data_IF_109846286076
#
_entry.id   IF_109846286076
#
_cell.length_a   1.000
_cell.length_b   1.000
_cell.length_c   1.000
_cell.angle_alpha   90.00
_cell.angle_beta   90.00
_cell.angle_gamma   90.00
#
_symmetry.space_group_name_H-M   'P 1'
#
loop_
_entity.id
_entity.type
_entity.pdbx_description
1 polymer ?
#
# COMPACT_ATOMS: atom_id res chain seq x y z
N UNK A 1 27.74 5.48 -6.37
CA UNK A 1 27.87 5.13 -5.06
C UNK A 1 26.21 5.48 -4.28
N UNK A 2 25.06 4.80 -5.08
CA UNK A 2 23.41 4.89 -4.85
C UNK A 2 23.06 3.19 -4.28
N UNK A 3 23.44 2.26 -4.28
CA UNK A 3 22.77 1.00 -3.71
C UNK A 3 23.00 0.33 -3.13
N UNK A 4 23.72 0.79 -1.88
CA UNK A 4 23.71 1.00 -0.79
C UNK A 4 22.59 0.92 0.56
N UNK A 5 22.15 2.32 0.41
CA UNK A 5 21.16 2.93 1.51
C UNK A 5 19.98 1.52 1.29
N UNK A 6 19.26 1.44 0.26
CA UNK A 6 17.71 0.53 -0.12
C UNK A 6 17.81 -0.70 0.68
N UNK A 7 19.46 -1.62 0.70
CA UNK A 7 19.87 -3.18 1.37
C UNK A 7 19.72 -2.76 2.89
N UNK A 8 19.84 -1.72 3.18
CA UNK A 8 20.52 -1.63 4.61
C UNK A 8 18.82 -1.60 5.25
N UNK A 9 18.21 -0.95 4.36
CA UNK A 9 16.37 -0.89 5.12
C UNK A 9 16.04 -2.09 5.16
N UNK A 10 15.86 -2.78 3.84
CA UNK A 10 15.47 -4.35 3.96
C UNK A 10 15.74 -5.26 4.63
N UNK A 11 17.50 -5.38 5.09
CA UNK A 11 17.89 -6.05 6.07
C UNK A 11 17.09 -6.00 7.63
N UNK A 12 17.15 -4.42 7.96
CA UNK A 12 16.45 -4.54 9.38
C UNK A 12 15.04 -4.95 9.56
N UNK A 13 14.48 -5.70 8.92
CA UNK A 13 13.27 -5.88 9.01
C UNK A 13 13.00 -7.77 8.81
N UNK A 14 14.20 -7.83 8.61
CA UNK A 14 14.21 -9.78 8.05
C UNK A 14 15.20 -10.63 9.17
N UNK A 15 15.63 -9.78 10.06
CA UNK A 15 16.26 -10.92 11.47
C UNK A 15 15.56 -11.67 12.27
N UNK A 16 14.36 -11.79 12.10
CA UNK A 16 13.40 -13.07 12.99
C UNK A 16 12.09 -13.61 12.56
N UNK A 17 11.82 -12.98 11.51
CA UNK A 17 10.72 -13.67 10.55
C UNK A 17 10.90 -14.84 9.31
N UNK A 18 11.12 -16.10 9.90
CA UNK A 18 10.56 -17.02 8.90
C UNK A 18 9.64 -17.50 8.04
N UNK A 19 9.28 -16.94 6.73
CA UNK A 19 7.98 -16.80 6.65
C UNK A 19 8.16 -18.17 5.44
N UNK A 20 7.32 -19.41 6.11
CA UNK A 20 6.89 -20.60 5.50
C UNK A 20 5.72 -19.94 4.08
N UNK A 21 5.53 -21.38 3.33
CA UNK A 21 4.82 -21.01 2.27
C UNK A 21 3.43 -21.54 3.07
N UNK A 22 3.00 -20.17 3.35
CA UNK A 22 1.71 -19.86 3.63
C UNK A 22 1.20 -18.51 3.37
N UNK A 23 -0.12 -17.88 3.46
CA UNK A 23 0.04 -16.52 3.11
C UNK A 23 0.47 -15.78 4.68
N UNK A 24 1.64 -15.04 4.52
CA UNK A 24 2.20 -14.73 5.55
C UNK A 24 1.21 -13.42 6.25
N UNK A 25 1.18 -12.95 7.66
CA UNK A 25 0.04 -11.72 8.13
C UNK A 25 0.47 -10.69 7.09
N UNK A 26 1.57 -10.01 6.82
CA UNK A 26 1.83 -9.23 5.98
C UNK A 26 1.19 -9.19 4.40
N UNK A 27 0.90 -10.51 3.86
CA UNK A 27 0.49 -10.81 2.41
C UNK A 27 -1.20 -10.70 2.93
N UNK A 28 -1.88 -11.26 3.88
CA UNK A 28 -3.48 -10.80 3.91
C UNK A 28 -4.03 -8.91 4.15
N UNK A 29 -2.63 -8.62 5.06
CA UNK A 29 -2.70 -7.04 5.35
C UNK A 29 -2.45 -6.31 4.33
N UNK A 30 -1.70 -6.70 2.99
CA UNK A 30 -1.60 -5.86 1.75
C UNK A 30 -2.48 -6.49 1.61
N UNK A 31 -3.16 -7.81 1.01
CA UNK A 31 -4.17 -8.12 0.31
C UNK A 31 -5.76 -6.89 0.28
N UNK A 32 -5.98 -6.91 1.72
CA UNK A 32 -6.98 -6.70 2.51
C UNK A 32 -6.76 -4.57 2.28
N UNK A 33 -6.22 -4.63 2.65
CA UNK A 33 -5.10 -2.85 2.15
C UNK A 33 -5.39 -2.42 0.54
N UNK A 34 -5.07 -3.56 -0.53
CA UNK A 34 -5.44 -3.10 -2.02
C UNK A 34 -6.62 -3.25 -1.76
N UNK A 35 -7.66 -4.12 -1.14
CA UNK A 35 -9.26 -4.26 -1.79
C UNK A 35 -9.36 -2.77 -1.66
N UNK A 36 -9.25 -2.42 -0.51
CA UNK A 36 -10.12 -0.84 0.23
C UNK A 36 -8.82 -0.13 -0.45
N UNK A 37 -7.94 0.12 -1.27
CA UNK A 37 -7.70 1.06 -2.06
C UNK A 37 -8.56 1.17 -3.26
N UNK A 38 -8.45 0.00 -4.39
CA UNK A 38 -9.35 -0.36 -5.48
C UNK A 38 -10.83 0.42 -4.86
N UNK A 39 -11.39 -0.09 -3.98
CA UNK A 39 -12.88 0.24 -3.54
C UNK A 39 -12.49 1.61 -3.53
N UNK A 40 -12.44 2.28 -3.10
CA UNK A 40 -12.00 3.99 -2.92
C UNK A 40 -11.34 4.63 -4.28
N UNK A 41 -10.91 4.34 -4.96
CA UNK A 41 -10.41 4.64 -6.36
C UNK A 41 -11.24 4.67 -7.01
N UNK A 42 -12.46 3.63 -7.08
CA UNK A 42 -13.59 3.07 -8.11
C UNK A 42 -14.62 4.13 -7.60
N UNK A 43 -14.98 4.42 -6.35
CA UNK A 43 -15.71 5.64 -5.64
C UNK A 43 -15.57 7.05 -6.11
N UNK A 44 -14.10 7.50 -6.09
CA UNK A 44 -13.64 8.45 -6.50
C UNK A 44 -13.49 9.04 -7.98
N UNK A 45 -13.43 7.65 -8.66
CA UNK A 45 -13.45 7.89 -10.57
C UNK A 45 -15.44 8.22 -11.04
N UNK A 46 -15.55 7.28 -9.65
CA UNK A 46 -17.80 7.63 -10.02
C UNK A 46 -18.21 8.98 -9.71
N UNK A 47 -17.52 9.19 -8.31
CA UNK A 47 -17.77 10.97 -8.36
C UNK A 47 -17.88 12.03 -9.09
N UNK A 48 -16.54 11.72 -9.29
CA UNK A 48 -16.10 12.53 -10.55
C UNK A 48 -16.81 12.70 -11.80
N UNK A 49 -17.30 11.45 -12.32
CA UNK A 49 -17.92 11.39 -13.60
C UNK A 49 -16.60 11.30 -14.47
N UNK A 50 -15.98 10.20 -14.48
CA UNK A 50 -14.77 9.99 -15.01
C UNK A 50 -14.66 8.31 -15.18
N UNK A 51 -14.16 8.25 -16.55
CA UNK A 51 -14.47 6.42 -16.49
C UNK A 51 -13.05 6.00 -16.76
N UNK A 52 -11.77 7.03 -16.04
CA UNK A 52 -10.29 6.66 -16.16
C UNK A 52 -9.78 7.09 -14.51
N UNK A 53 -9.31 5.90 -14.07
CA UNK A 53 -8.56 6.08 -13.10
C UNK A 53 -7.12 7.12 -13.29
N UNK A 54 -7.65 8.16 -12.57
CA UNK A 54 -5.48 8.45 -12.17
C UNK A 54 -5.19 8.30 -11.02
N UNK A 55 -3.43 9.23 -11.22
CA UNK A 55 -3.00 9.05 -9.75
C UNK A 55 -3.33 10.17 -8.81
N UNK A 56 -3.92 10.69 -9.12
CA UNK A 56 -4.78 12.21 -7.90
C UNK A 56 -5.97 11.24 -7.62
N UNK A 57 -6.72 10.16 -8.41
CA UNK A 57 -7.41 9.22 -7.40
C UNK A 57 -6.77 8.90 -6.03
N UNK A 58 -6.16 7.78 -7.61
CA UNK A 58 -4.94 7.04 -6.05
C UNK A 58 -4.30 8.04 -4.79
N UNK A 59 -3.72 8.75 -4.90
CA UNK A 59 -3.34 9.73 -3.64
C UNK A 59 -4.36 9.94 -3.56
N UNK A 60 -5.80 10.25 -3.54
CA UNK A 60 -7.07 11.23 -2.46
C UNK A 60 -7.45 9.97 -1.87
N UNK A 61 -7.26 8.52 -2.44
CA UNK A 61 -8.19 7.00 -2.01
C UNK A 61 -6.71 6.96 -0.88
N UNK A 62 -5.25 6.99 -1.06
CA UNK A 62 -4.69 6.90 -0.10
C UNK A 62 -4.14 7.69 0.92
N UNK A 63 -4.61 8.75 1.03
CA UNK A 63 -4.76 10.05 2.02
C UNK A 63 -5.71 9.32 3.04
N UNK A 64 -7.39 8.94 2.25
CA UNK A 64 -8.23 8.76 2.95
C UNK A 64 -8.06 7.99 3.95
N UNK A 65 -7.19 6.74 3.54
CA UNK A 65 -6.98 5.47 3.84
C UNK A 65 -6.11 4.98 4.85
N UNK A 66 -4.90 5.99 4.99
CA UNK A 66 -4.21 5.95 5.52
C UNK A 66 -4.05 7.06 6.44
N UNK A 67 -4.20 6.84 7.92
CA UNK A 67 -4.15 8.03 8.55
C UNK A 67 -2.84 8.88 8.64
N UNK A 68 -2.99 10.45 8.62
CA UNK A 68 -1.98 11.11 8.12
C UNK A 68 -1.21 10.62 10.04
N UNK A 69 0.10 10.39 9.67
CA UNK A 69 1.09 10.39 10.80
C UNK A 69 0.57 10.33 11.85
N UNK A 70 0.06 9.42 12.78
CA UNK A 70 0.08 9.26 14.53
C UNK A 70 2.12 9.55 14.71
N UNK A 71 2.59 10.50 15.80
CA UNK A 71 3.80 11.01 15.75
C UNK A 71 5.10 9.82 15.68
#
# INVERSE_FOLDING_TARGET
MKGQTVRRSAQRCTASVQVTAGSSPLTDVLDDLMERLAKECKHLVQSTERATLTVRDVEAAVKLLIPPGSP
#
